data_IF_296366895024
#
_entry.id   IF_296366895024
#
_cell.length_a   1.000
_cell.length_b   1.000
_cell.length_c   1.000
_cell.angle_alpha   90.00
_cell.angle_beta   90.00
_cell.angle_gamma   90.00
#
_symmetry.space_group_name_H-M   'P 1'
#
loop_
_entity.id
_entity.type
_entity.pdbx_description
1 polymer ?
#
# COMPACT_ATOMS: atom_id res chain seq x y z
N UNK A 1 -5.12 17.02 -11.92
CA UNK A 1 -4.62 16.62 -12.90
C UNK A 1 -4.85 15.35 -12.59
N UNK A 2 -4.97 14.65 -14.24
CA UNK A 2 -4.85 12.90 -14.40
C UNK A 2 -3.64 12.42 -14.17
N UNK A 3 -4.37 11.50 -13.33
CA UNK A 3 -3.20 10.50 -12.59
C UNK A 3 -2.38 9.81 -13.30
N UNK A 4 -0.97 9.22 -12.97
CA UNK A 4 -0.20 8.03 -14.12
C UNK A 4 -0.57 6.82 -13.68
N UNK A 5 -0.37 6.35 -14.26
CA UNK A 5 -0.63 4.92 -13.92
C UNK A 5 0.26 3.68 -15.50
N UNK A 6 1.63 3.38 -14.61
CA UNK A 6 2.32 2.29 -15.56
C UNK A 6 1.87 1.03 -15.14
N UNK A 7 1.53 -0.05 -16.00
CA UNK A 7 1.28 -1.54 -16.46
C UNK A 7 2.47 -2.04 -16.58
N UNK A 8 3.01 -3.10 -16.13
CA UNK A 8 3.94 -3.87 -16.39
C UNK A 8 3.54 -5.35 -15.92
N UNK A 9 3.83 -6.00 -17.62
CA UNK A 9 2.62 -7.37 -17.60
C UNK A 9 3.08 -7.80 -18.86
N UNK A 10 3.66 -9.08 -18.93
CA UNK A 10 4.22 -9.75 -20.65
C UNK A 10 3.21 -10.30 -21.40
N UNK A 11 1.48 -10.01 -20.46
CA UNK A 11 0.31 -10.79 -21.53
C UNK A 11 0.11 -9.39 -22.30
N UNK A 12 -0.15 -9.44 -23.53
CA UNK A 12 -0.03 -8.37 -24.30
C UNK A 12 -1.93 -8.33 -24.01
N UNK A 13 -2.96 -8.90 -24.05
CA UNK A 13 -4.26 -9.16 -23.47
C UNK A 13 -4.66 -8.61 -22.19
N UNK A 14 -4.03 -8.56 -21.32
CA UNK A 14 -4.11 -7.62 -19.90
C UNK A 14 -3.70 -6.57 -20.14
N UNK A 15 -2.62 -6.23 -20.69
CA UNK A 15 -2.18 -4.77 -20.85
C UNK A 15 -3.48 -3.51 -21.84
N UNK A 16 -3.84 -4.57 -23.08
CA UNK A 16 -4.87 -3.66 -23.93
C UNK A 16 -6.03 -3.73 -23.02
N UNK A 17 -6.42 -4.55 -22.32
CA UNK A 17 -7.65 -4.79 -21.54
C UNK A 17 -7.69 -3.25 -20.58
N UNK A 18 -6.34 -3.72 -19.84
CA UNK A 18 -6.56 -2.66 -19.03
C UNK A 18 -6.20 -0.90 -19.33
N UNK A 19 -5.39 -1.29 -20.06
CA UNK A 19 -4.99 0.12 -20.90
C UNK A 19 -6.17 1.07 -21.26
N UNK A 20 -7.19 0.15 -22.19
CA UNK A 20 -8.38 0.78 -22.61
C UNK A 20 -9.14 1.41 -21.40
N UNK A 21 -9.30 0.51 -20.33
CA UNK A 21 -10.42 0.53 -19.18
C UNK A 21 -9.50 1.93 -18.76
N UNK A 22 -8.31 1.94 -18.27
CA UNK A 22 -7.74 3.08 -17.37
C UNK A 22 -7.89 4.48 -18.19
N UNK A 23 -7.62 4.53 -19.48
CA UNK A 23 -7.76 5.44 -20.09
C UNK A 23 -9.30 5.93 -20.47
N UNK A 24 -9.65 5.03 -20.63
CA UNK A 24 -11.08 5.65 -20.31
C UNK A 24 -12.24 6.51 -19.23
N UNK A 25 -11.42 6.10 -17.77
CA UNK A 25 -11.26 6.90 -16.67
C UNK A 25 -10.83 8.18 -16.54
N UNK A 26 -10.03 8.00 -17.52
CA UNK A 26 -8.99 9.73 -17.60
C UNK A 26 -7.61 9.50 -17.11
N UNK A 27 -7.34 8.10 -17.04
CA UNK A 27 -5.65 8.52 -16.83
C UNK A 27 -4.85 8.38 -17.75
N UNK A 28 -3.94 8.53 -17.30
CA UNK A 28 -2.24 8.72 -18.40
C UNK A 28 -1.73 7.22 -18.09
N UNK A 29 -1.77 6.72 -19.37
CA UNK A 29 -1.21 5.16 -18.80
C UNK A 29 -0.37 5.00 -19.95
N UNK A 30 0.91 4.05 -19.42
CA UNK A 30 2.07 3.80 -19.93
C UNK A 30 2.35 2.24 -20.04
N UNK A 31 2.62 1.46 -20.51
CA UNK A 31 2.85 -0.03 -20.33
C UNK A 31 4.42 -0.72 -20.63
N UNK A 32 4.70 -1.73 -20.05
CA UNK A 32 5.85 -2.67 -20.26
C UNK A 32 5.94 -4.11 -20.29
N UNK A 33 6.34 -4.81 -20.71
CA UNK A 33 6.53 -6.32 -20.71
C UNK A 33 7.28 -7.35 -20.20
N UNK A 34 8.03 -6.32 -19.14
CA UNK A 34 9.24 -7.29 -18.43
C UNK A 34 9.57 -6.07 -17.06
N UNK A 35 9.88 -6.43 -15.99
CA UNK A 35 10.48 -5.70 -14.68
C UNK A 35 11.42 -5.12 -14.87
N UNK A 36 12.55 -5.28 -15.79
CA UNK A 36 13.22 -3.92 -16.52
C UNK A 36 12.89 -3.14 -17.07
N UNK A 37 11.79 -3.13 -17.82
CA UNK A 37 11.50 -1.97 -18.75
C UNK A 37 10.40 -1.38 -17.53
N UNK A 38 9.93 -2.11 -16.87
CA UNK A 38 9.30 -1.56 -16.02
C UNK A 38 9.97 -0.26 -15.03
N UNK A 39 10.59 -0.85 -14.52
CA UNK A 39 12.14 0.50 -13.69
C UNK A 39 12.18 1.09 -14.46
N UNK A 40 12.33 1.78 -15.68
CA UNK A 40 13.05 2.21 -16.65
C UNK A 40 12.03 3.58 -17.13
N UNK A 41 10.57 2.55 -17.43
CA UNK A 41 9.54 3.62 -17.45
C UNK A 41 9.11 4.01 -16.20
N UNK A 42 9.30 3.76 -15.09
CA UNK A 42 8.98 4.18 -13.70
C UNK A 42 9.85 5.87 -13.85
N UNK A 43 11.00 5.22 -14.03
CA UNK A 43 11.92 6.67 -13.68
C UNK A 43 11.74 7.71 -14.85
N UNK A 44 11.36 7.00 -15.82
CA UNK A 44 10.81 8.39 -16.74
C UNK A 44 9.48 8.91 -17.10
N UNK A 45 8.74 7.97 -16.36
CA UNK A 45 7.08 8.13 -16.28
C UNK A 45 6.89 8.89 -14.95
N UNK A 46 7.98 8.76 -14.24
CA UNK A 46 7.05 9.03 -12.82
C UNK A 46 5.45 8.63 -12.46
N UNK A 47 5.12 7.57 -12.62
CA UNK A 47 3.91 7.31 -12.06
C UNK A 47 3.57 7.10 -10.96
N UNK A 48 2.01 7.70 -10.37
CA UNK A 48 1.38 7.50 -9.20
C UNK A 48 1.41 6.05 -8.70
N UNK A 49 0.85 5.22 -9.65
CA UNK A 49 0.68 3.63 -9.37
C UNK A 49 1.12 3.01 -10.50
N UNK A 50 1.84 1.97 -9.95
CA UNK A 50 2.55 0.80 -11.17
C UNK A 50 1.20 -0.71 -10.39
N UNK A 51 0.73 -1.37 -11.74
CA UNK A 51 0.56 -2.33 -11.41
C UNK A 51 1.54 -3.25 -12.71
N UNK A 52 1.73 -4.02 -11.05
CA UNK A 52 2.79 -4.99 -12.17
C UNK A 52 2.42 -6.43 -11.69
N UNK A 53 2.56 -7.21 -12.65
CA UNK A 53 2.67 -8.77 -12.89
C UNK A 53 3.71 -9.36 -11.78
N UNK A 54 3.42 -10.37 -10.86
CA UNK A 54 4.60 -11.42 -10.40
C UNK A 54 5.50 -11.48 -11.27
N UNK A 55 4.85 -12.77 -12.47
CA UNK A 55 5.33 -13.43 -12.89
C UNK A 55 5.81 -13.26 -14.47
N UNK A 56 7.04 -13.01 -14.55
CA UNK A 56 7.42 -11.84 -15.29
C UNK A 56 8.51 -12.04 -16.24
N UNK A 57 9.20 -12.93 -17.37
CA UNK A 57 10.25 -12.97 -17.76
C UNK A 57 11.50 -12.23 -17.76
N UNK A 58 12.98 -12.50 -17.63
CA UNK A 58 14.12 -11.36 -17.51
C UNK A 58 14.08 -10.76 -16.15
N UNK A 59 13.24 -10.02 -15.56
CA UNK A 59 13.36 -9.82 -14.11
C UNK A 59 11.66 -9.72 -13.64
N UNK A 60 11.18 -10.73 -12.92
CA UNK A 60 10.26 -10.69 -12.02
C UNK A 60 9.74 -9.24 -11.20
N UNK A 61 8.00 -9.29 -11.04
CA UNK A 61 7.75 -8.21 -10.24
C UNK A 61 8.05 -8.01 -8.82
N UNK A 62 8.21 -9.19 -8.27
CA UNK A 62 8.84 -8.57 -6.76
C UNK A 62 10.23 -8.14 -6.81
N UNK A 63 11.07 -8.54 -7.39
CA UNK A 63 12.33 -7.91 -7.97
C UNK A 63 12.70 -6.28 -8.50
N UNK A 64 11.23 -6.23 -9.46
CA UNK A 64 11.88 -4.90 -9.91
C UNK A 64 10.88 -3.76 -8.86
N UNK A 65 10.06 -4.89 -8.51
CA UNK A 65 9.00 -3.80 -7.05
C UNK A 65 10.50 -3.43 -6.11
N UNK A 66 11.22 -3.80 -5.90
CA UNK A 66 12.18 -4.39 -4.45
C UNK A 66 13.27 -3.03 -5.03
N UNK A 67 13.79 -3.52 -6.04
CA UNK A 67 14.50 -1.92 -6.93
C UNK A 67 13.65 -0.44 -7.01
N UNK A 68 12.41 -1.01 -7.32
CA UNK A 68 11.10 1.01 -6.98
C UNK A 68 11.89 1.49 -6.12
N UNK A 69 11.42 0.51 -4.73
CA UNK A 69 11.33 0.89 -3.61
C UNK A 69 12.67 1.11 -2.56
N UNK A 70 13.53 1.14 -3.31
CA UNK A 70 15.09 0.87 -3.13
C UNK A 70 15.59 2.31 -3.42
N UNK A 71 15.03 2.80 -5.03
CA UNK A 71 15.82 3.85 -5.21
C UNK A 71 14.84 5.49 -4.72
N UNK A 72 15.57 6.00 -4.14
CA UNK A 72 14.53 7.12 -3.12
C UNK A 72 13.82 8.11 -4.10
N UNK A 73 13.78 7.94 -5.30
CA UNK A 73 13.48 8.71 -6.30
C UNK A 73 11.45 8.04 -6.59
N UNK A 74 12.03 6.70 -6.49
CA UNK A 74 10.59 5.72 -6.60
C UNK A 74 9.92 5.52 -5.98
N UNK A 75 10.48 5.39 -4.20
CA UNK A 75 10.03 4.81 -3.19
C UNK A 75 8.83 4.86 -3.22
N UNK A 76 8.36 6.03 -3.29
CA UNK A 76 7.01 6.68 -2.69
C UNK A 76 5.98 6.35 -4.04
N UNK A 77 6.02 5.72 -5.44
CA UNK A 77 5.23 5.05 -6.13
C UNK A 77 4.45 4.38 -5.71
N UNK A 78 2.92 4.50 -5.90
CA UNK A 78 2.03 2.83 -5.10
C UNK A 78 2.57 1.98 -6.17
N UNK A 79 2.90 0.60 -5.51
CA UNK A 79 2.71 -0.52 -6.16
C UNK A 79 1.08 -1.71 -5.73
N UNK A 80 0.58 -2.23 -6.89
CA UNK A 80 -0.29 -3.25 -6.86
C UNK A 80 0.50 -4.09 -7.52
N UNK A 81 0.28 -5.38 -6.79
CA UNK A 81 1.30 -6.60 -7.29
C UNK A 81 -0.52 -7.31 -8.36
N UNK A 82 -0.07 -8.13 -9.32
CA UNK A 82 -1.26 -8.62 -9.89
C UNK A 82 -0.62 -10.62 -9.62
N UNK A 83 -1.26 -10.96 -9.51
CA UNK A 83 -1.08 -12.10 -8.87
C UNK A 83 -2.05 -13.41 -9.78
N UNK A 84 -0.91 -14.34 -10.09
CA UNK A 84 -2.64 -15.26 -10.57
C UNK A 84 -2.79 -16.51 -9.32
N UNK A 85 -1.96 -16.52 -8.00
CA UNK A 85 -2.52 -17.37 -7.13
C UNK A 85 -2.17 -16.63 -5.64
N UNK A 86 -3.24 -16.62 -4.83
CA UNK A 86 -3.50 -16.41 -3.83
C UNK A 86 -2.35 -16.92 -2.63
N UNK A 87 -2.18 -18.45 -2.57
CA UNK A 87 -1.80 -19.45 -1.94
C UNK A 87 -0.26 -19.99 -1.65
N UNK A 88 0.07 -19.74 -3.48
CA UNK A 88 1.82 -20.29 -3.59
C UNK A 88 3.00 -19.17 -2.74
N UNK A 89 2.50 -17.62 -3.17
CA UNK A 89 3.48 -16.58 -2.86
C UNK A 89 3.03 -16.35 -1.26
N UNK A 90 3.38 -16.41 -0.25
CA UNK A 90 3.03 -16.31 1.49
C UNK A 90 3.00 -14.76 1.05
N UNK A 91 1.74 -14.21 1.78
CA UNK A 91 0.78 -13.10 1.76
C UNK A 91 2.67 -11.93 2.16
N UNK A 92 3.25 -12.60 3.00
CA UNK A 92 4.75 -12.36 3.76
C UNK A 92 5.53 -11.43 2.81
N UNK A 93 5.94 -12.58 1.46
CA UNK A 93 7.22 -12.77 0.61
C UNK A 93 6.43 -11.30 -0.21
N UNK A 94 5.55 -11.12 -0.61
CA UNK A 94 4.89 -9.53 -1.00
C UNK A 94 4.97 -8.62 -0.51
N UNK A 95 4.54 -8.77 1.11
CA UNK A 95 5.11 -7.35 1.67
C UNK A 95 6.36 -7.33 2.39
N UNK A 96 7.13 -8.32 2.43
CA UNK A 96 8.35 -8.03 2.41
C UNK A 96 8.97 -7.41 1.33
N UNK A 97 8.67 -7.17 0.31
CA UNK A 97 9.32 -6.84 -1.19
C UNK A 97 8.75 -5.03 -1.47
N UNK A 98 8.03 -5.18 -0.16
CA UNK A 98 7.29 -3.51 -0.48
C UNK A 98 5.71 -3.06 -0.52
N UNK A 99 5.29 -4.37 -1.26
CA UNK A 99 3.84 -4.03 -1.87
C UNK A 99 3.15 -3.18 -1.18
N UNK A 100 2.77 -2.40 -1.43
CA UNK A 100 1.02 -1.51 -1.29
C UNK A 100 0.14 -2.34 -1.16
N UNK A 101 -0.10 -2.76 -2.19
CA UNK A 101 -1.27 -3.89 -2.77
C UNK A 101 -1.13 -4.67 -3.27
N UNK A 102 -2.19 -5.98 -3.40
CA UNK A 102 -2.20 -6.64 -4.76
C UNK A 102 -3.24 -7.38 -4.84
N UNK A 103 -3.47 -7.81 -6.12
CA UNK A 103 -4.87 -7.98 -6.86
C UNK A 103 -4.79 -9.87 -7.40
N UNK A 104 -5.96 -10.67 -7.37
CA UNK A 104 -5.73 -12.11 -7.54
C UNK A 104 -6.21 -11.44 -9.43
N UNK A 105 -5.38 -12.98 -10.09
CA UNK A 105 -5.75 -13.13 -11.35
C UNK A 105 -7.06 -13.75 -11.39
N UNK A 106 -8.51 -13.74 -11.89
CA UNK A 106 -8.31 -13.08 -13.20
C UNK A 106 -9.32 -11.57 -13.15
N UNK A 107 -8.15 -10.64 -13.75
CA UNK A 107 -7.95 -8.80 -13.07
C UNK A 107 -9.92 -8.84 -13.49
N UNK A 108 -10.78 -8.51 -12.66
CA UNK A 108 -12.05 -7.53 -13.13
C UNK A 108 -11.58 -5.88 -13.32
N UNK A 109 -12.04 -5.23 -14.27
CA UNK A 109 -11.56 -4.17 -14.37
C UNK A 109 -12.64 -3.01 -13.65
N UNK A 110 -13.69 -3.28 -13.34
CA UNK A 110 -14.13 -2.58 -12.16
C UNK A 110 -13.75 -2.24 -10.76
N UNK A 111 -13.44 -3.50 -10.30
CA UNK A 111 -13.06 -3.70 -8.62
C UNK A 111 -11.68 -2.99 -8.51
N UNK A 112 -10.69 -3.13 -9.74
CA UNK A 112 -9.60 -2.47 -10.21
C UNK A 112 -9.62 -1.12 -10.16
N UNK A 113 -10.30 -0.60 -10.95
CA UNK A 113 -10.51 0.81 -11.14
C UNK A 113 -11.09 1.83 -9.67
N UNK A 114 -11.94 0.74 -8.97
CA UNK A 114 -12.54 1.49 -7.77
C UNK A 114 -11.41 1.57 -6.77
N UNK A 115 -10.48 0.44 -6.99
CA UNK A 115 -8.93 0.81 -6.03
C UNK A 115 -8.42 1.90 -5.92
N UNK A 116 -7.89 2.06 -7.55
CA UNK A 116 -7.40 2.46 -7.88
C UNK A 116 -7.71 4.65 -7.61
N UNK A 117 -9.22 4.70 -8.06
CA UNK A 117 -10.18 6.10 -7.46
C UNK A 117 -9.59 6.45 -5.96
N UNK A 118 -9.71 5.07 -5.20
CA UNK A 118 -9.88 5.27 -3.72
C UNK A 118 -8.16 5.57 -3.12
N UNK A 119 -7.67 5.03 -4.11
CA UNK A 119 -5.72 5.68 -4.24
C UNK A 119 -5.86 6.98 -4.16
N UNK A 120 -6.35 7.91 -5.58
CA UNK A 120 -6.39 9.00 -5.93
C UNK A 120 -7.20 9.98 -4.97
N UNK A 121 -8.60 9.42 -4.32
CA UNK A 121 -9.35 10.08 -3.63
C UNK A 121 -8.20 10.24 -2.17
N UNK A 122 -7.87 9.22 -1.73
CA UNK A 122 -7.17 9.34 -0.39
C UNK A 122 -6.05 10.12 -0.32
N UNK A 123 -5.37 10.97 -1.40
CA UNK A 123 -4.71 12.16 -1.75
C UNK A 123 -5.12 13.60 -1.99
N UNK A 124 -6.78 13.84 -1.74
CA UNK A 124 -7.56 14.94 -2.01
C UNK A 124 -8.14 15.28 -1.21
N UNK A 125 -8.39 14.03 0.03
CA UNK A 125 -8.61 14.99 1.12
C UNK A 125 -7.82 16.14 2.01
N UNK A 126 -7.76 16.96 1.58
CA UNK A 126 -7.23 18.34 1.72
C UNK A 126 -8.33 19.19 2.97
N UNK A 127 -9.74 18.52 3.18
CA UNK A 127 -10.27 19.18 4.70
C UNK A 127 -10.58 17.83 5.23
N UNK A 128 -10.25 18.32 6.33
CA UNK A 128 -10.43 17.48 7.91
C UNK A 128 -9.64 16.59 8.79
N UNK A 129 -8.94 16.82 9.71
CA UNK A 129 -8.52 16.50 10.62
C UNK A 129 -6.41 16.61 10.60
N UNK A 130 -6.18 17.04 11.52
CA UNK A 130 -4.70 17.40 12.11
C UNK A 130 -4.11 16.08 11.57
N UNK A 131 -3.13 16.93 10.68
CA UNK A 131 -2.02 15.98 9.65
C UNK A 131 -1.09 15.46 10.73
N UNK A 132 -1.13 15.98 11.71
CA UNK A 132 0.09 15.84 13.00
C UNK A 132 -0.78 15.31 14.15
N UNK A 133 -0.74 13.91 14.80
CA UNK A 133 -1.15 13.80 16.03
C UNK A 133 0.01 13.92 16.96
N UNK A 134 0.29 14.60 18.45
CA UNK A 134 1.08 14.12 19.16
C UNK A 134 0.30 13.83 20.29
N UNK A 135 0.89 11.88 20.61
CA UNK A 135 -0.45 11.05 21.12
C UNK A 135 1.12 10.04 21.70
N UNK A 136 1.23 9.50 22.96
CA UNK A 136 1.67 8.67 23.38
C UNK A 136 2.99 8.24 23.31
N UNK A 137 3.88 9.94 23.70
CA UNK A 137 4.84 9.94 23.33
C UNK A 137 5.40 9.90 21.64
N UNK A 138 4.62 10.15 21.04
CA UNK A 138 4.90 9.86 19.17
C UNK A 138 4.10 11.13 18.62
N UNK A 139 5.21 11.76 17.75
CA UNK A 139 4.50 12.67 16.73
C UNK A 139 4.70 12.22 15.66
N UNK A 140 3.40 11.53 15.44
CA UNK A 140 2.87 10.66 14.12
C UNK A 140 2.30 11.92 12.86
N UNK A 141 3.20 12.08 11.73
CA UNK A 141 3.10 13.16 10.96
C UNK A 141 2.54 12.22 9.28
N UNK A 142 1.25 12.88 9.25
CA UNK A 142 0.98 11.84 7.72
C UNK A 142 1.24 12.74 6.39
N UNK A 143 1.86 14.15 6.26
CA UNK A 143 2.29 14.43 5.42
C UNK A 143 3.88 14.01 4.58
N UNK A 144 4.38 13.31 5.78
CA UNK A 144 5.47 12.78 5.40
C UNK A 144 5.53 10.98 6.15
N UNK A 145 4.27 10.43 6.11
CA UNK A 145 4.77 9.22 6.65
C UNK A 145 5.40 9.01 7.30
N UNK A 146 6.14 10.15 8.50
CA UNK A 146 7.07 9.62 9.43
C UNK A 146 5.83 9.48 10.49
N UNK A 147 7.11 8.98 12.22
CA UNK A 147 6.89 8.90 13.15
C UNK A 147 8.13 9.36 14.08
N UNK A 148 8.03 10.87 14.97
CA UNK A 148 8.94 11.00 15.60
C UNK A 148 8.88 10.67 17.28
N UNK A 149 9.88 9.80 17.92
CA UNK A 149 9.89 9.14 18.97
C UNK A 149 9.81 10.72 20.01
N UNK A 150 10.05 10.79 21.11
CA UNK A 150 10.27 11.29 22.38
C UNK A 150 11.92 11.90 22.52
N UNK A 151 13.07 10.58 21.90
CA UNK A 151 14.05 10.36 21.75
C UNK A 151 14.44 11.02 20.59
N UNK A 152 13.53 11.78 19.57
CA UNK A 152 13.78 12.69 18.47
C UNK A 152 14.38 11.79 17.48
N UNK A 153 14.69 10.32 17.57
CA UNK A 153 14.52 9.35 16.62
C UNK A 153 12.68 9.97 15.32
N UNK A 154 13.46 10.20 14.26
CA UNK A 154 12.38 10.09 13.38
C UNK A 154 12.35 8.87 12.40
N UNK A 155 10.64 7.83 12.15
CA UNK A 155 10.85 7.05 11.59
C UNK A 155 10.03 7.17 10.58
N UNK A 156 10.64 6.99 9.00
CA UNK A 156 9.61 6.42 8.00
C UNK A 156 8.90 5.16 7.84
N UNK A 157 7.69 5.17 8.13
CA UNK A 157 6.80 3.94 8.32
C UNK A 157 6.46 3.65 6.46
N UNK A 158 6.34 2.19 5.37
CA UNK A 158 5.89 2.42 4.98
C UNK A 158 4.40 2.36 4.99
N UNK A 159 3.66 3.09 3.52
CA UNK A 159 2.09 3.67 3.71
C UNK A 159 1.24 2.59 4.25
N UNK A 160 0.92 1.37 4.50
CA UNK A 160 0.34 0.54 4.95
C UNK A 160 0.35 0.72 6.67
N UNK A 161 1.84 0.46 7.22
CA UNK A 161 2.16 0.41 8.26
C UNK A 161 1.76 2.08 8.95
N UNK A 162 2.29 2.91 8.55
CA UNK A 162 1.48 4.08 9.12
C UNK A 162 -0.05 4.13 8.76
N UNK A 163 -0.62 4.23 7.93
CA UNK A 163 -2.09 4.04 7.50
C UNK A 163 -2.80 3.50 8.98
N UNK A 164 -2.33 2.18 9.24
CA UNK A 164 -2.72 1.36 10.11
C UNK A 164 -2.53 2.25 11.81
N UNK A 165 -1.22 2.30 11.83
CA UNK A 165 -1.06 3.18 13.26
C UNK A 165 -1.80 4.64 13.31
N UNK A 166 -1.72 5.15 12.09
CA UNK A 166 -2.42 6.28 11.85
C UNK A 166 -3.95 6.28 12.84
N UNK A 167 -4.58 5.09 11.93
CA UNK A 167 -6.21 4.89 12.05
C UNK A 167 -6.46 4.37 13.69
N UNK A 168 -5.42 3.95 14.09
CA UNK A 168 -5.91 3.60 15.39
C UNK A 168 -5.52 4.92 16.57
N UNK A 169 -4.37 5.90 16.39
CA UNK A 169 -4.19 6.31 16.62
C UNK A 169 -5.18 7.93 16.70
N UNK A 170 -5.75 8.11 15.78
CA UNK A 170 -6.93 9.00 16.11
C UNK A 170 -8.19 9.07 16.95
N UNK A 171 -8.30 7.52 17.26
CA UNK A 171 -9.06 7.21 18.13
C UNK A 171 -8.12 6.27 19.49
N UNK A 172 -7.57 7.18 19.87
CA UNK A 172 -6.77 6.51 20.92
C UNK A 172 -7.37 5.90 22.27
N UNK A 173 -7.24 4.30 22.87
CA UNK A 173 -7.73 3.60 23.86
C UNK A 173 -9.33 3.18 23.06
N UNK A 174 -9.42 3.04 21.65
CA UNK A 174 -10.69 2.65 21.67
C UNK A 174 -10.02 1.64 20.64
N UNK A 175 -11.22 0.19 20.75
CA UNK A 175 -10.97 -1.31 20.12
C UNK A 175 -11.55 -1.25 18.86
N UNK A 176 -10.32 -1.37 17.98
CA UNK A 176 -10.60 -1.53 16.43
C UNK A 176 -10.80 -3.00 16.38
N UNK A 177 -11.63 -3.94 15.75
CA UNK A 177 -11.96 -4.99 14.53
C UNK A 177 -10.52 -5.15 13.97
N UNK A 178 -10.42 -6.41 13.88
CA UNK A 178 -9.22 -6.58 12.81
C UNK A 178 -9.80 -6.24 11.32
N UNK A 179 -11.65 -6.54 11.06
CA UNK A 179 -12.57 -6.77 9.70
C UNK A 179 -12.62 -5.08 9.95
N UNK A 180 -13.01 -4.32 10.28
CA UNK A 180 -12.79 -2.68 10.39
C UNK A 180 -11.56 -2.47 9.92
N UNK A 181 -10.69 -2.51 10.84
CA UNK A 181 -8.99 -1.92 10.00
C UNK A 181 -8.69 -2.55 8.85
N UNK A 182 -8.97 -3.84 8.34
CA UNK A 182 -8.57 -4.32 7.16
C UNK A 182 -9.99 -3.39 6.42
N UNK A 183 -11.26 -3.18 6.52
CA UNK A 183 -11.68 -2.59 5.25
C UNK A 183 -11.63 -0.70 5.47
N UNK A 184 -11.29 -0.35 6.61
CA UNK A 184 -10.70 0.86 6.15
C UNK A 184 -9.50 0.79 5.65
N UNK A 185 -8.38 0.46 5.99
CA UNK A 185 -6.93 0.11 4.99
C UNK A 185 -6.92 -0.54 3.48
N UNK A 186 -7.86 -0.97 3.42
CA UNK A 186 -7.17 -1.81 2.25
C UNK A 186 -8.63 -1.70 1.02
N UNK A 187 -9.58 -1.82 1.75
CA UNK A 187 -10.86 -1.15 1.60
C UNK A 187 -12.29 -2.51 1.31
N UNK A 188 -13.15 -2.06 1.49
CA UNK A 188 -14.39 -3.18 1.53
C UNK A 188 -14.25 -4.41 0.59
N UNK A 189 -14.18 -4.77 -0.44
CA UNK A 189 -13.81 -5.31 -1.94
C UNK A 189 -12.57 -6.22 -1.75
N UNK A 190 -11.66 -6.07 -0.90
CA UNK A 190 -10.90 -6.58 -0.40
C UNK A 190 -10.39 -7.95 0.08
N UNK A 191 -10.21 -9.28 -1.03
CA UNK A 191 -10.13 -10.32 -0.84
C UNK A 191 -8.72 -10.46 0.35
N UNK A 192 -8.33 -9.90 0.83
CA UNK A 192 -7.79 -10.18 2.51
C UNK A 192 -8.10 -10.59 3.42
N UNK A 193 -7.22 -11.71 4.07
CA UNK A 193 -7.66 -12.08 5.24
C UNK A 193 -7.28 -11.11 6.84
N UNK A 194 -8.29 -11.32 7.82
CA UNK A 194 -7.98 -10.58 8.41
C UNK A 194 -6.38 -10.78 9.32
N UNK A 195 -5.97 -11.88 9.05
CA UNK A 195 -4.17 -12.08 9.39
C UNK A 195 -3.12 -10.79 8.73
N UNK A 196 -3.61 -9.89 7.69
CA UNK A 196 -2.53 -9.07 7.08
C UNK A 196 -2.67 -8.16 8.14
N UNK A 197 -3.76 -7.57 9.19
CA UNK A 197 -3.59 -7.05 10.04
C UNK A 197 -2.34 -7.17 10.93
N UNK A 198 -2.65 -8.15 11.43
CA UNK A 198 -1.70 -8.67 12.71
C UNK A 198 -0.33 -8.76 12.23
N UNK A 199 0.06 -9.22 10.50
CA UNK A 199 1.54 -8.88 10.43
C UNK A 199 1.68 -7.45 10.24
N UNK A 200 0.95 -6.41 9.97
CA UNK A 200 1.16 -5.10 10.05
C UNK A 200 1.69 -4.77 11.43
N UNK A 201 0.48 -4.62 12.18
CA UNK A 201 0.72 -4.09 13.60
C UNK A 201 2.00 -4.71 14.21
N UNK A 202 2.35 -6.31 14.22
CA UNK A 202 3.53 -6.93 14.60
C UNK A 202 4.96 -6.04 13.72
N UNK A 203 4.73 -5.40 12.84
CA UNK A 203 6.09 -4.74 12.22
C UNK A 203 5.62 -3.28 12.70
N UNK A 204 4.79 -2.68 12.56
CA UNK A 204 4.82 -1.44 13.17
C UNK A 204 5.43 -1.27 14.90
N UNK A 205 5.09 -2.14 15.40
CA UNK A 205 5.64 -3.19 17.08
C UNK A 205 7.08 -3.00 16.84
N UNK A 206 7.57 -3.61 16.17
CA UNK A 206 9.35 -3.85 15.73
C UNK A 206 9.63 -2.87 15.60
N UNK A 207 9.41 -1.76 15.01
CA UNK A 207 9.88 -0.27 14.58
C UNK A 207 9.62 0.83 16.17
N UNK A 208 8.67 0.22 16.81
CA UNK A 208 7.95 1.82 17.59
C UNK A 208 7.91 1.18 18.50
N UNK A 209 8.19 0.09 19.02
CA UNK A 209 7.95 -0.80 20.34
C UNK A 209 6.48 -1.20 20.68
N UNK A 210 6.68 -2.24 21.49
CA UNK A 210 5.42 -3.11 21.33
C UNK A 210 4.50 -2.56 22.21
N UNK A 211 4.73 -1.30 23.18
CA UNK A 211 3.81 -1.12 24.05
C UNK A 211 2.74 0.07 23.06
N UNK A 212 3.12 0.42 21.68
CA UNK A 212 1.96 1.43 20.94
C UNK A 212 1.01 0.97 20.92
N UNK A 213 1.01 -0.45 20.82
CA UNK A 213 -0.42 -0.83 20.42
C UNK A 213 -1.00 -2.12 21.26
N UNK A 214 -1.92 -1.94 21.62
CA UNK A 214 -2.05 -3.17 22.63
C UNK A 214 -3.62 -3.95 21.79
N UNK A 215 -2.89 -5.51 21.89
CA UNK A 215 -3.83 -6.91 21.56
C UNK A 215 -5.13 -7.10 22.77
N UNK A 216 -6.29 -6.71 22.01
CA UNK A 216 -7.62 -7.27 23.16
C UNK A 216 -7.75 -8.51 22.26
N UNK A 217 -7.62 -9.59 23.13
CA UNK A 217 -7.65 -11.32 22.62
C UNK A 217 -9.39 -11.50 22.02
N UNK A 218 -9.57 -11.85 20.83
CA UNK A 218 -10.95 -11.65 20.67
C UNK A 218 -11.61 -10.65 20.38
N UNK A 219 -11.03 -9.15 20.20
CA UNK A 219 -11.86 -8.18 20.06
C UNK A 219 -10.86 -7.66 18.87
N UNK A 220 -9.96 -7.07 19.14
CA UNK A 220 -8.78 -6.38 18.25
C UNK A 220 -7.68 -5.84 18.51
N UNK A 221 -7.26 -4.09 18.19
CA UNK A 221 -6.43 -3.90 18.20
C UNK A 221 -6.69 -2.22 18.62
N UNK A 222 -5.96 -2.16 19.86
CA UNK A 222 -5.91 -0.52 20.16
C UNK A 222 -4.48 0.35 20.03
N UNK A 223 -4.61 1.90 19.81
CA UNK A 223 -3.13 2.46 20.43
C UNK A 223 -3.63 2.96 22.33
N UNK A 224 -2.20 2.73 22.10
CA UNK A 224 -1.90 3.08 24.08
C UNK A 224 -1.68 4.11 23.86
N UNK A 225 -2.53 5.00 24.40
CA UNK A 225 -2.19 6.03 24.62
C UNK A 225 -1.45 7.06 25.96
N UNK A 226 -0.81 5.66 26.98
CA UNK A 226 -0.18 5.94 28.39
C UNK A 226 1.01 5.83 27.75
#
# INVERSE_FOLDING_TARGET
MAGKILLVDDDEDIIELLTYNLKKEGYKVKSANNGLKGIEKAASFMPDVILMDIMMPVLDGIEAGRQIKEDPNLKDIHIIYLTARAEEFSEIAAFEAGADDYITKPIKPRPLISRIKAHFRKGFDKNNEEDILDIGGLVINRLNYSVKKEDGEEIVLPKKEFQLLFQLAKKPDNVHSRTELLHKIWGADVYVVERTVDVHIRKVREKLGDNVIKTLKGLGYMFNSK
#
